data_IF_347504118225
#
_entry.id   IF_347504118225
#
_cell.length_a   1.000
_cell.length_b   1.000
_cell.length_c   1.000
_cell.angle_alpha   90.00
_cell.angle_beta   90.00
_cell.angle_gamma   90.00
#
_symmetry.space_group_name_H-M   'P 1'
#
loop_
_entity.id
_entity.type
_entity.pdbx_description
1 polymer ?
#
# COMPACT_ATOMS: atom_id res chain seq x y z
N UNK A 1 6.51 -0.74 -0.36
CA UNK A 1 5.46 -0.49 -1.55
C UNK A 1 6.33 0.27 -2.15
N UNK A 2 6.74 0.35 -3.66
CA UNK A 2 7.02 0.72 -4.65
C UNK A 2 6.06 1.48 -5.27
N UNK A 3 6.13 3.02 -5.75
CA UNK A 3 5.38 3.69 -6.95
C UNK A 3 6.17 4.05 -7.92
N UNK A 4 5.82 3.62 -9.01
CA UNK A 4 6.53 3.67 -10.34
C UNK A 4 5.99 5.01 -10.98
N UNK A 5 6.89 5.94 -11.04
CA UNK A 5 6.80 6.93 -11.81
C UNK A 5 8.03 7.16 -12.92
N UNK A 6 7.40 6.62 -14.76
CA UNK A 6 9.01 6.44 -15.60
C UNK A 6 10.05 6.91 -15.58
N UNK A 7 10.60 7.83 -14.53
CA UNK A 7 11.85 8.77 -14.49
C UNK A 7 12.07 8.05 -13.16
N UNK A 8 13.92 8.16 -13.01
CA UNK A 8 14.55 7.69 -11.85
C UNK A 8 13.90 8.40 -10.25
N UNK A 9 13.73 9.99 -10.43
CA UNK A 9 13.12 10.57 -9.66
C UNK A 9 11.83 10.28 -8.93
N UNK A 10 11.10 9.72 -9.55
CA UNK A 10 9.49 9.24 -9.76
C UNK A 10 9.36 7.92 -8.39
N UNK A 11 10.21 7.35 -8.21
CA UNK A 11 10.07 6.14 -7.27
C UNK A 11 10.17 6.90 -5.77
N UNK A 12 8.97 5.97 -4.89
CA UNK A 12 8.80 6.79 -3.90
C UNK A 12 9.10 5.44 -3.04
N UNK A 13 10.10 5.49 -1.70
CA UNK A 13 9.75 3.90 -0.92
C UNK A 13 8.98 4.76 0.44
N UNK A 14 7.87 4.03 0.79
CA UNK A 14 7.24 4.11 1.78
C UNK A 14 7.31 3.02 2.74
N UNK A 15 7.31 3.36 4.19
CA UNK A 15 8.02 2.19 5.01
C UNK A 15 6.56 2.07 5.57
N UNK A 16 6.25 0.99 6.23
CA UNK A 16 5.13 0.63 6.88
C UNK A 16 5.29 0.35 8.85
N UNK A 17 4.60 1.23 9.21
CA UNK A 17 4.79 0.86 10.44
C UNK A 17 4.96 -0.30 11.50
N UNK A 18 5.90 -0.76 12.20
CA UNK A 18 5.68 -2.29 12.88
C UNK A 18 4.85 -2.08 14.28
N UNK A 19 4.19 -2.97 14.19
CA UNK A 19 2.86 -2.98 15.54
C UNK A 19 3.66 -4.70 16.30
N UNK A 20 3.17 -4.55 17.60
CA UNK A 20 3.48 -5.94 18.27
C UNK A 20 3.10 -7.25 17.90
N UNK A 21 3.55 -8.10 17.59
CA UNK A 21 3.28 -9.41 17.34
C UNK A 21 2.19 -9.90 18.34
N UNK A 22 1.10 -10.84 18.19
CA UNK A 22 0.57 -11.67 19.02
C UNK A 22 0.87 -13.26 18.63
N UNK A 23 1.13 -13.99 19.75
CA UNK A 23 1.44 -15.20 20.18
C UNK A 23 0.14 -16.23 19.46
N UNK A 24 -1.35 -15.52 20.46
CA UNK A 24 -1.94 -16.44 20.68
C UNK A 24 -3.60 -15.62 19.68
N UNK A 25 -4.65 -16.29 20.21
CA UNK A 25 -6.11 -15.62 19.81
C UNK A 25 -6.63 -15.10 21.17
N UNK A 26 -5.50 -15.17 21.80
CA UNK A 26 -6.10 -14.37 23.47
C UNK A 26 -5.16 -13.04 23.59
N UNK A 27 -4.78 -12.96 22.32
CA UNK A 27 -4.04 -11.70 22.63
C UNK A 27 -2.67 -11.49 23.57
N UNK A 28 -2.29 -12.63 23.61
CA UNK A 28 -0.73 -12.61 24.03
C UNK A 28 0.12 -12.22 23.39
N UNK A 29 1.29 -11.22 24.01
CA UNK A 29 2.12 -10.36 23.20
C UNK A 29 3.26 -11.53 23.08
N UNK A 30 4.09 -11.59 21.07
CA UNK A 30 5.01 -12.26 21.44
C UNK A 30 6.61 -12.01 21.71
N UNK A 31 7.20 -12.63 22.32
CA UNK A 31 8.64 -12.01 22.34
C UNK A 31 9.67 -12.06 21.53
N UNK A 32 10.38 -11.27 21.39
CA UNK A 32 11.89 -11.19 20.36
C UNK A 32 12.77 -12.80 20.74
N UNK A 33 13.49 -12.12 19.96
CA UNK A 33 15.16 -13.29 19.98
C UNK A 33 15.24 -12.72 21.89
N UNK A 34 15.21 -11.93 22.09
CA UNK A 34 15.27 -11.34 23.76
C UNK A 34 13.85 -11.41 24.52
N UNK A 35 14.15 -12.01 25.48
CA UNK A 35 13.11 -11.83 26.56
C UNK A 35 12.30 -10.91 26.96
N UNK A 36 13.02 -9.63 26.93
CA UNK A 36 12.96 -8.32 27.16
C UNK A 36 12.38 -7.33 25.59
N UNK A 37 12.28 -7.74 24.52
CA UNK A 37 12.09 -7.55 23.36
C UNK A 37 10.80 -8.17 23.02
N UNK A 38 9.73 -7.38 22.39
CA UNK A 38 8.31 -7.65 22.16
C UNK A 38 8.40 -7.93 20.62
N UNK A 39 8.19 -9.33 19.59
CA UNK A 39 8.43 -9.47 18.57
C UNK A 39 7.30 -8.53 17.90
N UNK A 40 7.98 -7.43 16.83
CA UNK A 40 6.77 -7.05 16.01
C UNK A 40 7.13 -7.30 14.55
N UNK A 41 5.67 -6.55 13.99
CA UNK A 41 5.72 -7.13 12.73
C UNK A 41 5.05 -5.87 11.85
N UNK A 42 5.50 -5.94 10.34
CA UNK A 42 4.57 -4.50 9.64
C UNK A 42 2.89 -5.09 10.23
N UNK A 43 2.68 -3.96 10.46
CA UNK A 43 0.55 -3.51 10.64
C UNK A 43 -0.18 -4.76 9.42
N UNK A 44 0.33 -4.46 7.72
CA UNK A 44 -0.66 -5.34 7.01
C UNK A 44 -0.48 -4.20 5.48
N UNK A 45 -1.23 -4.88 4.65
CA UNK A 45 -1.79 -4.16 3.34
C UNK A 45 -2.35 -2.97 3.23
N UNK A 46 -3.39 -3.08 4.03
CA UNK A 46 -4.32 -1.81 4.20
C UNK A 46 -3.74 -0.44 4.79
N UNK A 47 -2.80 -0.19 5.71
CA UNK A 47 -1.53 0.92 5.58
C UNK A 47 -1.19 1.27 4.62
N UNK A 48 -1.69 1.15 3.52
CA UNK A 48 -0.73 1.77 2.00
C UNK A 48 -1.87 2.89 2.20
N UNK A 49 -3.40 3.26 2.64
CA UNK A 49 -3.93 4.28 2.38
C UNK A 49 -4.01 5.21 3.59
N UNK A 50 -3.38 4.95 4.54
CA UNK A 50 -3.38 5.71 5.76
C UNK A 50 -1.42 6.55 5.24
N UNK A 51 -0.58 5.71 4.95
CA UNK A 51 0.60 5.98 4.51
C UNK A 51 0.54 6.97 3.59
N UNK A 52 -0.07 6.49 2.48
CA UNK A 52 -0.07 7.89 1.14
C UNK A 52 -0.69 8.93 1.73
N UNK A 53 -1.45 8.80 2.85
CA UNK A 53 -2.50 10.08 2.83
C UNK A 53 -1.67 11.11 4.41
N UNK A 54 -0.88 9.96 5.41
CA UNK A 54 0.12 10.75 6.08
C UNK A 54 1.51 11.58 5.46
N UNK A 55 2.13 10.83 4.29
CA UNK A 55 2.73 11.70 3.53
C UNK A 55 2.86 12.52 2.04
N UNK A 56 1.22 12.68 2.31
CA UNK A 56 0.70 13.97 1.70
C UNK A 56 0.93 13.30 0.25
N UNK A 57 1.21 12.16 -0.06
CA UNK A 57 1.36 11.97 -1.54
C UNK A 57 -0.07 12.20 -2.51
N UNK A 58 -1.29 11.81 -1.29
CA UNK A 58 -2.39 12.30 -1.88
C UNK A 58 -2.93 13.64 -2.60
N UNK A 59 -1.97 14.60 -1.67
CA UNK A 59 -2.55 15.84 -1.72
C UNK A 59 -1.32 16.59 -3.41
N UNK A 60 -0.39 15.38 -3.24
CA UNK A 60 0.37 15.67 -4.50
C UNK A 60 0.12 15.51 -5.30
N UNK A 61 -0.58 14.55 -5.49
CA UNK A 61 -1.12 13.76 -6.73
C UNK A 61 -2.18 14.50 -7.44
N UNK A 62 -2.95 15.21 -6.63
CA UNK A 62 -4.24 15.77 -6.49
C UNK A 62 -3.82 17.38 -7.33
N UNK A 63 -2.51 18.11 -6.65
CA UNK A 63 -2.07 18.84 -7.34
C UNK A 63 -1.62 18.40 -8.59
N UNK A 64 -0.99 17.64 -8.98
CA UNK A 64 -0.16 17.45 -10.38
C UNK A 64 -1.95 17.06 -11.16
N UNK A 65 -2.73 17.18 -10.55
CA UNK A 65 -4.10 16.59 -11.70
C UNK A 65 -4.05 14.94 -11.96
N UNK A 66 -3.62 14.07 -10.94
CA UNK A 66 -3.70 12.31 -11.12
C UNK A 66 -4.63 12.31 -10.97
N UNK A 67 -5.80 11.90 -11.76
CA UNK A 67 -7.38 11.10 -11.86
C UNK A 67 -7.57 9.90 -11.11
N UNK A 68 -6.45 9.22 -11.54
CA UNK A 68 -6.66 7.78 -11.16
C UNK A 68 -5.13 7.09 -10.29
N UNK A 69 -5.33 6.28 -9.46
CA UNK A 69 -4.45 5.63 -8.41
C UNK A 69 -4.90 4.01 -8.70
N UNK A 70 -3.72 3.40 -8.97
CA UNK A 70 -3.65 1.55 -8.78
C UNK A 70 -3.27 1.29 -8.11
N UNK A 71 -3.27 0.05 -7.49
CA UNK A 71 -2.56 -0.54 -5.92
C UNK A 71 -2.50 -1.90 -6.76
N UNK A 72 -1.66 -2.06 -6.29
CA UNK A 72 -1.07 -3.51 -7.27
C UNK A 72 -0.33 -4.44 -6.29
N UNK A 73 -0.39 -5.71 -5.72
CA UNK A 73 0.44 -6.61 -5.50
C UNK A 73 1.71 -7.08 -6.12
N UNK A 74 3.17 -7.03 -6.07
CA UNK A 74 4.32 -7.51 -6.59
C UNK A 74 4.18 -8.63 -6.75
N UNK A 75 3.39 -9.50 -5.76
CA UNK A 75 3.60 -10.95 -5.92
C UNK A 75 2.35 -11.51 -7.21
N UNK A 76 1.93 -10.09 -7.57
CA UNK A 76 0.61 -11.07 -8.32
C UNK A 76 0.97 -9.88 -9.99
N UNK A 77 1.93 -11.01 -10.79
CA UNK A 77 2.22 -10.64 -12.04
C UNK A 77 1.11 -10.27 -12.99
N UNK A 78 0.36 -11.01 -12.82
CA UNK A 78 -0.78 -11.75 -14.13
C UNK A 78 -1.86 -10.16 -13.71
N UNK A 79 -1.82 -9.41 -13.01
CA UNK A 79 -2.72 -8.09 -12.45
C UNK A 79 -2.66 -6.86 -13.54
N UNK A 80 -0.92 -6.89 -14.11
CA UNK A 80 -0.59 -6.12 -15.01
C UNK A 80 -1.58 -6.06 -16.37
N UNK A 81 -1.80 -7.32 -16.64
CA UNK A 81 -2.37 -7.60 -17.72
C UNK A 81 -3.66 -6.71 -18.03
N UNK A 82 -4.28 -6.64 -16.27
CA UNK A 82 -6.09 -6.38 -16.51
C UNK A 82 -6.00 -4.82 -16.21
N UNK A 83 -4.74 -4.18 -15.82
CA UNK A 83 -4.84 -2.66 -15.09
C UNK A 83 -5.37 -2.34 -16.43
N UNK A 84 -5.07 -1.87 -17.68
CA UNK A 84 -5.75 -1.42 -18.66
C UNK A 84 -7.11 -1.42 -19.38
N UNK A 85 -8.02 -2.61 -18.93
CA UNK A 85 -9.08 -2.57 -19.38
C UNK A 85 -10.03 -2.69 -17.95
N UNK A 86 -9.04 -2.55 -16.65
CA UNK A 86 -9.50 -2.18 -15.40
C UNK A 86 -10.58 -0.66 -15.65
N UNK A 87 -9.19 -0.03 -15.96
CA UNK A 87 -8.84 1.55 -16.06
C UNK A 87 -10.27 1.89 -17.02
N UNK A 88 -10.24 1.21 -18.01
CA UNK A 88 -11.07 1.55 -19.01
C UNK A 88 -12.74 1.50 -18.61
N UNK A 89 -12.76 0.91 -18.13
CA UNK A 89 -14.41 0.24 -17.19
C UNK A 89 -14.86 1.19 -16.49
N UNK A 90 -13.53 1.95 -15.98
CA UNK A 90 -13.69 2.84 -14.64
C UNK A 90 -13.85 3.67 -15.54
N UNK A 91 -12.96 4.45 -16.33
CA UNK A 91 -13.63 5.69 -16.71
C UNK A 91 -14.85 5.99 -17.80
N UNK A 92 -14.98 4.80 -18.52
CA UNK A 92 -16.30 4.12 -19.28
C UNK A 92 -17.63 4.06 -18.45
N UNK A 93 -17.25 4.04 -17.26
CA UNK A 93 -18.61 3.77 -16.26
C UNK A 93 -18.55 4.97 -14.92
N UNK A 94 -17.76 5.74 -14.68
CA UNK A 94 -17.46 6.47 -13.79
C UNK A 94 -17.14 6.17 -12.48
N UNK A 95 -16.69 4.97 -12.30
CA UNK A 95 -16.77 4.12 -11.15
C UNK A 95 -15.65 4.45 -10.20
N UNK A 96 -15.71 5.33 -8.88
CA UNK A 96 -14.89 5.57 -8.41
C UNK A 96 -13.94 4.47 -7.31
N UNK A 97 -14.25 3.09 -7.62
CA UNK A 97 -13.22 2.23 -6.92
C UNK A 97 -14.01 1.16 -8.19
N UNK A 98 -12.53 0.06 -8.79
CA UNK A 98 -12.44 -1.11 -8.84
C UNK A 98 -11.66 -2.08 -8.86
N UNK A 99 -11.81 -2.89 -9.16
CA UNK A 99 -11.50 -4.27 -8.19
C UNK A 99 -11.79 -5.55 -8.72
#
# INVERSE_FOLDING_TARGET
MIILDWKRDKFKFVCQDKVAALKDSKAGLSLGEDRWEIATKPHGHGDVHHLLYREGYIEEWENKGKKHVIFLQDTNALVINSVIPTLGVSIQKGFHMNR
#
